data_IF_216290133276
#
_entry.id   IF_216290133276
#
_cell.length_a   1.000
_cell.length_b   1.000
_cell.length_c   1.000
_cell.angle_alpha   90.00
_cell.angle_beta   90.00
_cell.angle_gamma   90.00
#
_symmetry.space_group_name_H-M   'P 1'
#
loop_
_entity.id
_entity.type
_entity.pdbx_description
1 polymer ?
#
# COMPACT_ATOMS: atom_id res chain seq x y z
N UNK A 1 -7.84 0.44 -6.38
CA UNK A 1 -7.76 0.09 -4.65
C UNK A 1 -7.79 1.50 -4.01
N UNK A 2 -8.56 1.75 -2.93
CA UNK A 2 -8.52 2.83 -1.96
C UNK A 2 -6.75 3.12 -1.63
N UNK A 3 -6.20 2.53 -1.04
CA UNK A 3 -4.54 2.52 -0.53
C UNK A 3 -4.07 3.12 -1.66
N UNK A 4 -4.31 2.91 -3.30
CA UNK A 4 -3.83 3.36 -3.94
C UNK A 4 -4.05 4.92 -4.48
N UNK A 5 -4.89 5.12 -4.22
CA UNK A 5 -5.75 6.40 -4.53
C UNK A 5 -5.22 7.22 -3.50
N UNK A 6 -4.74 6.87 -1.76
CA UNK A 6 -4.38 7.23 -0.88
C UNK A 6 -3.07 8.05 -1.27
N UNK A 7 -2.21 6.58 -2.04
CA UNK A 7 -0.36 6.94 -2.34
C UNK A 7 -0.60 7.97 -3.12
N UNK A 8 -1.71 8.07 -4.57
CA UNK A 8 -1.04 8.68 -5.28
C UNK A 8 -1.62 10.17 -5.04
N UNK A 9 -2.78 10.55 -4.19
CA UNK A 9 -2.79 12.12 -3.38
C UNK A 9 -2.08 12.07 -2.51
N UNK A 10 -1.00 11.09 -1.76
CA UNK A 10 -0.03 11.63 -0.97
C UNK A 10 1.20 11.94 -2.10
N UNK A 11 1.49 11.23 -3.00
CA UNK A 11 2.40 11.86 -3.99
C UNK A 11 2.08 12.84 -5.04
N UNK A 12 0.81 13.05 -5.21
CA UNK A 12 0.81 14.40 -5.46
C UNK A 12 1.17 15.56 -4.83
N UNK A 13 0.69 15.56 -3.40
CA UNK A 13 0.67 17.12 -2.46
C UNK A 13 2.65 17.17 -2.54
N UNK A 14 3.22 15.83 -2.23
CA UNK A 14 4.00 15.86 -1.34
C UNK A 14 5.78 15.81 -2.39
N UNK A 15 5.73 15.01 -3.47
CA UNK A 15 6.30 14.86 -4.63
C UNK A 15 7.06 16.29 -4.62
N UNK A 16 8.33 16.21 -4.68
CA UNK A 16 9.16 17.47 -5.32
C UNK A 16 9.42 17.51 -6.77
N UNK A 17 9.15 16.55 -7.36
CA UNK A 17 8.32 17.33 -8.84
C UNK A 17 6.92 18.00 -8.98
N UNK A 18 6.30 17.83 -8.40
CA UNK A 18 5.23 18.81 -8.24
C UNK A 18 5.12 19.92 -7.25
N UNK A 19 5.91 20.26 -6.34
CA UNK A 19 6.27 21.48 -5.79
C UNK A 19 6.29 21.17 -4.24
N UNK A 20 6.12 19.91 -3.66
CA UNK A 20 6.18 19.64 -2.57
C UNK A 20 7.36 19.34 -1.84
N UNK A 21 7.07 19.56 -0.68
CA UNK A 21 8.20 19.61 0.24
C UNK A 21 8.88 17.85 0.40
N UNK A 22 8.72 17.29 -0.18
CA UNK A 22 8.96 15.93 0.15
C UNK A 22 8.54 15.44 0.70
N UNK A 23 8.35 13.92 1.29
CA UNK A 23 8.01 13.24 2.68
C UNK A 23 8.11 11.57 2.11
N UNK A 24 7.52 10.69 3.28
CA UNK A 24 7.70 9.35 3.19
C UNK A 24 5.90 9.18 3.58
N UNK A 25 5.78 7.64 2.84
CA UNK A 25 4.62 7.43 2.80
C UNK A 25 4.59 5.98 3.23
N UNK A 26 4.00 5.41 4.83
CA UNK A 26 4.41 4.09 5.38
C UNK A 26 2.92 3.39 5.37
N UNK A 27 2.86 2.41 5.24
CA UNK A 27 2.20 1.37 5.06
C UNK A 27 2.01 0.70 5.83
N UNK A 28 0.99 0.61 7.05
CA UNK A 28 1.07 -0.88 7.74
C UNK A 28 0.24 -2.26 7.11
N UNK A 29 1.46 -3.32 6.96
CA UNK A 29 0.56 -5.24 6.12
C UNK A 29 0.89 -5.60 6.89
N UNK A 30 0.31 -6.72 6.84
CA UNK A 30 0.64 -8.12 7.61
C UNK A 30 1.57 -8.85 6.92
N UNK A 31 2.19 -9.79 7.44
CA UNK A 31 3.51 -10.21 6.83
C UNK A 31 2.93 -11.57 6.45
N UNK A 32 2.06 -11.87 5.75
CA UNK A 32 1.16 -12.54 5.71
C UNK A 32 0.87 -12.07 3.91
N UNK A 33 1.03 -10.85 3.90
CA UNK A 33 1.33 -10.35 2.69
C UNK A 33 2.44 -10.67 1.64
N UNK A 34 3.50 -11.44 2.36
CA UNK A 34 4.64 -11.54 1.78
C UNK A 34 4.71 -13.48 1.63
N UNK A 35 4.03 -14.36 2.13
CA UNK A 35 3.83 -15.39 2.80
C UNK A 35 3.04 -15.97 1.65
N UNK A 36 3.29 -17.11 0.98
CA UNK A 36 2.16 -17.60 -0.17
C UNK A 36 1.07 -18.25 0.70
N UNK A 37 -0.15 -18.27 -0.32
CA UNK A 37 -1.39 -18.52 0.68
C UNK A 37 -1.29 -19.66 1.55
N UNK A 38 -1.81 -19.77 2.74
CA UNK A 38 -1.90 -21.20 3.25
C UNK A 38 -3.34 -22.25 2.96
N UNK A 39 -3.39 -23.10 2.82
CA UNK A 39 -4.31 -24.18 2.06
C UNK A 39 -5.97 -24.11 2.40
N UNK A 40 -6.03 -23.62 3.62
CA UNK A 40 -6.74 -23.14 4.03
C UNK A 40 -6.86 -21.81 4.68
N UNK A 41 -7.27 -20.67 4.38
CA UNK A 41 -7.23 -19.17 4.96
C UNK A 41 -8.75 -18.95 5.41
N UNK A 42 -8.44 -19.11 6.87
CA UNK A 42 -9.97 -18.34 7.50
C UNK A 42 -9.29 -16.68 6.81
N UNK A 43 -10.31 -16.08 6.70
CA UNK A 43 -10.45 -14.69 6.20
C UNK A 43 -10.45 -13.60 7.00
N UNK A 44 -9.91 -13.63 8.31
CA UNK A 44 -9.94 -12.43 9.14
C UNK A 44 -9.93 -11.08 8.97
N UNK A 45 -8.35 -11.37 7.84
CA UNK A 45 -8.24 -9.80 7.88
C UNK A 45 -8.34 -9.65 6.30
N UNK A 46 -8.91 -10.33 5.49
CA UNK A 46 -8.16 -10.39 4.36
C UNK A 46 -9.54 -9.46 3.35
N UNK A 47 -10.72 -8.90 4.69
CA UNK A 47 -11.23 -7.22 3.22
C UNK A 47 -10.60 -6.26 2.88
N UNK A 48 -8.98 -6.35 3.73
CA UNK A 48 -8.26 -5.08 3.35
C UNK A 48 -7.63 -5.52 1.97
N UNK A 49 -7.43 -4.53 1.14
CA UNK A 49 -6.65 -4.44 -0.16
C UNK A 49 -5.34 -5.09 -0.26
N UNK A 50 -4.75 -5.24 -1.01
CA UNK A 50 -3.43 -5.68 -1.02
C UNK A 50 -2.57 -4.68 -0.84
N UNK A 51 -2.42 -4.64 -0.05
CA UNK A 51 -1.20 -2.85 0.17
C UNK A 51 0.43 -3.37 -0.02
N UNK A 52 0.74 -4.17 -0.10
CA UNK A 52 2.19 -5.16 -0.31
C UNK A 52 2.18 -4.53 -1.83
N UNK A 53 1.55 -5.05 -2.55
CA UNK A 53 1.49 -5.50 -4.32
C UNK A 53 1.46 -3.76 -4.55
N UNK A 54 0.50 -3.41 -4.06
CA UNK A 54 -0.26 -1.79 -4.55
C UNK A 54 1.25 -1.07 -3.86
N UNK A 55 1.58 -1.37 -3.46
CA UNK A 55 2.92 -0.59 -2.79
C UNK A 55 4.14 -0.17 -3.48
N UNK A 56 4.33 -1.80 -4.05
CA UNK A 56 5.62 -2.45 -4.90
C UNK A 56 5.34 -1.91 -6.20
N UNK A 57 3.70 -1.75 -6.64
CA UNK A 57 3.85 -1.12 -8.27
C UNK A 57 3.85 0.45 -8.38
N UNK A 58 4.00 0.53 -6.90
CA UNK A 58 3.63 2.03 -7.59
C UNK A 58 5.53 2.88 -6.61
N UNK A 59 6.61 1.92 -6.53
CA UNK A 59 7.70 2.78 -5.90
C UNK A 59 8.87 2.07 -6.93
#
# INVERSE_FOLDING_TARGET
>A
SITRRVIETGLNFMSIKNGGAGGIIVNTASILGFMGWPEEPTPVYWNKEPVVETTQDLA
#
